data_IF_918246403515
#
_entry.id   IF_918246403515
#
_cell.length_a   1.000
_cell.length_b   1.000
_cell.length_c   1.000
_cell.angle_alpha   90.00
_cell.angle_beta   90.00
_cell.angle_gamma   90.00
#
_symmetry.space_group_name_H-M   'P 1'
#
loop_
_entity.id
_entity.type
_entity.pdbx_description
1 polymer ?
#
# COMPACT_ATOMS: atom_id res chain seq x y z
N UNK A 1 3.40 2.02 -44.21
CA UNK A 1 2.72 1.00 -43.42
C UNK A 1 3.31 0.55 -42.25
N UNK A 2 3.02 1.11 -40.80
CA UNK A 2 3.32 0.50 -39.29
C UNK A 2 2.96 -0.71 -39.01
N UNK A 3 3.43 -1.91 -39.73
CA UNK A 3 3.06 -3.41 -39.26
C UNK A 3 2.63 -3.20 -37.52
N UNK A 4 1.68 -3.31 -36.75
CA UNK A 4 1.87 -3.83 -35.22
C UNK A 4 3.01 -4.97 -35.14
N UNK A 5 3.96 -4.68 -34.58
CA UNK A 5 4.76 -5.78 -34.33
C UNK A 5 3.82 -6.22 -33.32
N UNK A 6 3.91 -7.70 -32.82
CA UNK A 6 3.03 -8.67 -32.06
C UNK A 6 3.59 -8.64 -30.80
N UNK A 7 3.17 -8.26 -29.46
CA UNK A 7 3.58 -8.35 -28.60
C UNK A 7 4.35 -9.62 -27.44
N UNK A 8 5.77 -9.43 -27.76
CA UNK A 8 6.77 -11.00 -27.32
C UNK A 8 5.68 -11.38 -26.17
N UNK A 9 4.87 -11.02 -25.53
CA UNK A 9 3.83 -11.04 -24.52
C UNK A 9 2.70 -12.48 -24.98
N UNK A 10 2.09 -11.89 -26.06
CA UNK A 10 0.75 -12.32 -26.90
C UNK A 10 0.04 -13.69 -26.43
N UNK A 11 1.21 -14.64 -25.82
CA UNK A 11 0.87 -15.92 -25.52
C UNK A 11 1.16 -16.50 -23.75
N UNK A 12 1.35 -15.38 -23.25
CA UNK A 12 1.96 -15.21 -21.82
C UNK A 12 0.25 -15.69 -20.73
N UNK A 13 0.70 -16.93 -20.21
CA UNK A 13 -0.92 -18.04 -19.83
C UNK A 13 -0.91 -17.73 -18.24
N UNK A 14 -1.38 -17.44 -17.03
CA UNK A 14 -1.13 -18.22 -15.79
C UNK A 14 -1.01 -19.42 -15.78
N UNK A 15 -0.12 -19.61 -14.62
CA UNK A 15 0.03 -21.23 -14.12
C UNK A 15 -0.12 -20.82 -12.91
N UNK A 16 -1.34 -21.60 -12.59
CA UNK A 16 -2.01 -22.13 -11.61
C UNK A 16 -0.80 -22.84 -10.33
N UNK A 17 -0.58 -22.52 -9.47
CA UNK A 17 0.59 -24.35 -8.45
C UNK A 17 -1.07 -25.01 -7.84
N UNK A 18 -0.33 -26.05 -7.69
CA UNK A 18 -1.42 -27.35 -7.25
C UNK A 18 -1.79 -26.99 -5.86
N UNK A 19 -2.44 -27.86 -5.40
CA UNK A 19 -3.15 -27.38 -3.83
C UNK A 19 -1.63 -27.86 -2.82
N UNK A 20 -0.81 -28.66 -3.04
CA UNK A 20 0.36 -28.38 -2.15
C UNK A 20 1.15 -27.22 -2.38
N UNK A 21 1.40 -26.64 -3.37
CA UNK A 21 1.72 -25.00 -3.57
C UNK A 21 0.81 -24.04 -3.10
N UNK A 22 0.28 -24.28 -1.65
CA UNK A 22 -1.13 -23.32 -1.91
C UNK A 22 -0.59 -23.43 0.06
N UNK A 23 -0.87 -21.58 -0.30
CA UNK A 23 -0.75 -21.32 1.52
C UNK A 23 -2.17 -21.38 2.17
N UNK A 24 -2.52 -22.52 2.61
CA UNK A 24 -3.94 -23.13 3.43
C UNK A 24 -4.10 -22.68 4.96
N UNK A 25 -5.06 -23.10 5.17
CA UNK A 25 -5.56 -22.06 6.10
C UNK A 25 -5.96 -20.70 6.81
N UNK A 26 -5.85 -20.05 5.62
CA UNK A 26 -5.72 -18.58 5.97
C UNK A 26 -7.28 -17.78 6.23
N UNK A 27 -7.18 -17.42 7.39
CA UNK A 27 -8.34 -16.34 7.77
C UNK A 27 -8.26 -14.93 7.02
N UNK A 28 -8.56 -14.99 6.06
CA UNK A 28 -8.48 -13.35 5.56
C UNK A 28 -9.65 -12.90 5.63
N UNK A 29 -9.08 -11.59 5.86
CA UNK A 29 -10.19 -10.26 6.09
C UNK A 29 -10.85 -9.85 4.96
N UNK A 30 -12.01 -9.29 4.79
CA UNK A 30 -12.68 -8.65 3.85
C UNK A 30 -13.29 -7.46 4.08
N UNK A 31 -12.29 -6.63 4.28
CA UNK A 31 -12.39 -5.16 4.85
C UNK A 31 -12.96 -4.28 3.45
N UNK A 32 -14.12 -3.22 3.85
CA UNK A 32 -13.83 -2.25 3.08
C UNK A 32 -12.66 -1.01 3.45
N UNK A 33 -11.40 -1.44 2.73
CA UNK A 33 -10.86 -0.20 2.44
C UNK A 33 -9.83 -0.24 1.34
N UNK A 34 -9.04 0.84 1.24
CA UNK A 34 -8.68 1.42 -0.45
C UNK A 34 -7.48 0.51 -0.52
N UNK A 35 -6.34 0.62 0.50
CA UNK A 35 -5.29 -0.06 0.32
C UNK A 35 -5.33 -1.44 0.05
N UNK A 36 -4.22 -1.99 0.50
CA UNK A 36 -3.79 -3.79 0.29
C UNK A 36 -4.15 -4.58 1.08
N UNK A 37 -4.62 -5.45 0.36
CA UNK A 37 -5.08 -6.71 1.78
C UNK A 37 -4.22 -7.43 1.95
N UNK A 38 -3.29 -7.76 0.65
CA UNK A 38 -2.25 -8.82 0.47
C UNK A 38 -0.99 -7.91 0.19
N UNK A 39 0.00 -7.90 0.86
CA UNK A 39 1.41 -7.89 0.04
C UNK A 39 2.98 -9.22 0.37
N UNK A 40 3.45 -9.17 -0.03
CA UNK A 40 4.95 -9.44 0.14
C UNK A 40 5.92 -8.84 -0.76
N UNK A 41 6.73 -9.21 0.26
CA UNK A 41 8.32 -8.95 -0.14
C UNK A 41 8.88 -10.18 -0.92
N UNK A 42 10.76 -10.81 -0.91
CA UNK A 42 11.04 -11.64 -1.65
C UNK A 42 10.92 -12.98 -0.76
N UNK A 43 10.78 -12.48 0.81
CA UNK A 43 11.26 -13.79 1.70
C UNK A 43 9.62 -13.92 2.40
N UNK A 44 8.61 -12.59 2.55
CA UNK A 44 7.43 -12.43 3.58
C UNK A 44 6.37 -12.52 2.48
N UNK A 45 4.99 -12.85 3.23
CA UNK A 45 3.60 -12.67 2.64
C UNK A 45 2.62 -11.98 3.96
N UNK A 46 1.96 -10.85 4.25
CA UNK A 46 1.78 -9.87 4.74
C UNK A 46 0.20 -10.32 4.48
N UNK A 47 -1.18 -10.20 5.24
CA UNK A 47 -2.62 -9.84 4.82
C UNK A 47 -3.22 -9.85 5.74
N UNK A 48 -4.20 -8.86 6.19
CA UNK A 48 -5.55 -8.64 6.52
C UNK A 48 -5.75 -10.31 7.45
N UNK A 49 -6.43 -10.31 8.10
CA UNK A 49 -7.15 -11.38 9.14
C UNK A 49 -8.50 -10.59 9.49
N UNK A 50 -9.02 -11.48 9.24
CA UNK A 50 -10.99 -11.14 10.52
C UNK A 50 -10.37 -10.97 11.67
N UNK A 51 -9.58 -11.50 12.53
CA UNK A 51 -9.30 -11.55 14.46
C UNK A 51 -9.36 -9.86 14.67
N UNK A 52 -9.97 -9.96 15.60
CA UNK A 52 -9.69 -8.61 16.47
C UNK A 52 -9.88 -7.47 15.74
N UNK A 53 -11.42 -7.56 14.92
CA UNK A 53 -11.59 -6.23 14.49
C UNK A 53 -11.24 -6.04 13.25
N UNK A 54 -9.98 -6.58 12.80
CA UNK A 54 -8.97 -6.07 11.31
C UNK A 54 -7.76 -5.54 11.98
N UNK A 55 -7.25 -5.33 13.27
CA UNK A 55 -6.26 -5.06 13.47
C UNK A 55 -5.23 -5.91 13.70
N UNK A 56 -5.39 -7.30 13.53
CA UNK A 56 -4.14 -8.27 13.44
C UNK A 56 -4.01 -8.64 11.83
N UNK A 57 -2.48 -8.91 11.80
CA UNK A 57 -2.26 -9.34 10.22
C UNK A 57 -1.54 -10.24 10.31
N UNK A 58 -1.90 -11.28 9.26
CA UNK A 58 -0.98 -12.84 8.66
C UNK A 58 -0.29 -12.56 8.46
N UNK A 59 0.82 -13.46 8.81
CA UNK A 59 2.12 -13.52 8.17
C UNK A 59 2.70 -14.94 7.68
N UNK A 60 3.10 -15.05 6.56
CA UNK A 60 3.52 -16.22 5.96
C UNK A 60 4.75 -15.82 4.88
N UNK A 61 5.77 -17.21 5.27
CA UNK A 61 7.19 -17.22 4.01
C UNK A 61 6.47 -16.96 2.56
N UNK A 62 7.15 -16.94 1.91
CA UNK A 62 6.71 -16.98 0.48
C UNK A 62 7.36 -18.50 -0.32
N UNK A 63 8.24 -18.94 0.47
CA UNK A 63 8.26 -20.49 0.16
C UNK A 63 8.08 -21.31 1.15
N UNK A 64 7.63 -22.91 1.29
CA UNK A 64 7.33 -23.82 2.27
C UNK A 64 8.84 -23.75 3.16
N UNK A 65 8.60 -24.04 4.25
CA UNK A 65 9.44 -24.37 4.89
C UNK A 65 9.92 -25.95 4.88
N UNK A 66 11.00 -26.26 5.66
CA UNK A 66 11.72 -27.59 5.88
C UNK A 66 10.90 -29.04 5.59
N UNK A 67 9.64 -28.69 6.19
CA UNK A 67 8.78 -30.19 5.88
C UNK A 67 8.17 -29.69 4.68
N UNK A 68 8.19 -28.72 4.01
CA UNK A 68 7.01 -28.50 2.72
C UNK A 68 6.01 -27.97 3.18
N UNK A 69 5.62 -27.45 4.06
CA UNK A 69 3.89 -26.85 4.55
C UNK A 69 4.49 -25.20 4.94
N UNK A 70 3.36 -24.34 4.82
CA UNK A 70 3.24 -23.11 4.95
C UNK A 70 2.79 -22.95 6.68
N UNK A 71 3.96 -22.62 7.47
CA UNK A 71 3.65 -21.67 8.62
C UNK A 71 2.73 -20.40 8.36
N UNK A 72 1.25 -20.01 9.03
CA UNK A 72 0.96 -19.12 9.22
C UNK A 72 0.96 -18.33 10.64
N UNK A 73 1.26 -17.15 10.49
CA UNK A 73 1.73 -16.83 11.88
C UNK A 73 0.87 -15.73 12.27
N UNK A 74 0.45 -14.65 13.39
CA UNK A 74 -0.43 -13.51 13.30
C UNK A 74 0.42 -12.22 14.38
N UNK A 75 0.08 -11.11 14.15
CA UNK A 75 0.48 -10.56 14.86
C UNK A 75 -0.19 -9.33 15.13
N UNK A 76 -0.37 -8.97 16.12
CA UNK A 76 -1.42 -7.86 16.78
C UNK A 76 -0.91 -6.52 16.55
N UNK A 77 -1.14 -5.48 15.36
CA UNK A 77 -0.85 -4.56 14.72
C UNK A 77 -1.01 -3.18 15.49
N UNK A 78 -2.50 -3.37 15.59
CA UNK A 78 -3.11 -1.98 15.83
C UNK A 78 -4.40 -2.33 16.43
N UNK A 79 -5.32 -1.41 17.24
CA UNK A 79 -5.68 -1.24 18.51
C UNK A 79 -7.18 -1.24 16.67
N UNK A 80 -7.42 -0.49 15.67
CA UNK A 80 -8.41 -0.90 14.62
C UNK A 80 -7.78 -1.16 13.57
N UNK A 81 -8.66 -1.47 12.60
CA UNK A 81 -8.41 -2.05 11.16
C UNK A 81 -7.48 -1.32 10.75
N UNK A 82 -6.40 -2.45 10.26
CA UNK A 82 -5.44 -1.95 9.18
C UNK A 82 -5.67 -1.59 7.72
N UNK A 83 -5.61 -0.51 7.56
CA UNK A 83 -6.29 -0.51 6.32
C UNK A 83 -5.38 -0.65 4.70
N UNK A 84 -4.27 -0.68 5.25
CA UNK A 84 -3.05 -0.54 3.96
C UNK A 84 -1.66 -1.47 4.94
N UNK A 85 -0.75 -1.97 3.56
CA UNK A 85 0.55 -2.39 4.49
C UNK A 85 1.28 -2.41 3.15
N UNK A 86 2.49 -2.24 3.32
CA UNK A 86 3.75 -1.82 2.17
C UNK A 86 4.99 -2.50 2.50
N UNK A 87 5.93 -3.54 1.86
CA UNK A 87 7.14 -4.00 2.40
C UNK A 87 8.32 -3.34 2.35
N UNK A 88 8.94 -2.74 2.69
CA UNK A 88 10.14 -1.58 2.15
C UNK A 88 10.67 -2.56 1.02
N UNK A 89 11.43 -1.80 0.11
CA UNK A 89 11.95 -1.92 -1.32
C UNK A 89 13.27 -2.28 -0.62
N UNK A 90 13.90 -1.62 0.44
CA UNK A 90 15.42 -2.06 0.44
C UNK A 90 15.74 -2.82 2.01
N UNK A 91 14.47 -3.45 2.43
CA UNK A 91 14.86 -4.31 3.19
C UNK A 91 13.30 -5.32 3.62
N UNK A 92 13.52 -6.33 3.36
CA UNK A 92 12.41 -7.62 3.04
C UNK A 92 12.00 -8.01 3.99
N UNK A 93 12.31 -7.81 5.44
CA UNK A 93 11.60 -8.16 6.46
C UNK A 93 10.71 -6.58 7.43
N UNK A 94 10.97 -5.42 6.82
CA UNK A 94 10.79 -4.18 6.90
C UNK A 94 9.29 -3.69 6.03
N UNK A 95 8.25 -3.84 7.51
CA UNK A 95 6.61 -3.67 6.75
C UNK A 95 6.31 -2.93 7.37
N UNK A 96 5.46 -1.19 6.64
CA UNK A 96 5.14 -0.37 6.92
C UNK A 96 3.06 -0.55 6.93
N UNK A 97 2.58 -0.47 8.03
CA UNK A 97 1.15 -1.02 8.12
C UNK A 97 0.47 0.62 8.82
N UNK A 98 -1.07 0.90 8.19
CA UNK A 98 -1.47 1.96 9.12
C UNK A 98 -2.92 1.77 8.61
N UNK A 99 -3.77 2.24 9.99
CA UNK A 99 -4.65 1.91 10.24
C UNK A 99 -5.88 2.90 10.75
N UNK A 100 -7.57 2.79 11.61
CA UNK A 100 -8.18 3.30 11.60
C UNK A 100 -7.80 3.96 12.93
N UNK A 101 -6.69 3.58 13.81
CA UNK A 101 -6.02 4.08 14.87
C UNK A 101 -5.45 5.53 15.01
N UNK A 102 -5.33 5.71 13.32
CA UNK A 102 -4.71 7.24 13.33
C UNK A 102 -2.98 6.76 12.98
N UNK A 103 -2.44 5.80 13.42
CA UNK A 103 -1.33 5.61 13.28
C UNK A 103 -0.66 4.70 12.03
N UNK A 104 0.64 4.75 12.09
CA UNK A 104 1.35 4.34 10.97
C UNK A 104 2.50 3.34 12.07
N UNK A 105 2.64 2.32 11.68
CA UNK A 105 3.66 1.46 12.36
C UNK A 105 4.50 0.90 11.70
N UNK A 106 5.61 0.61 11.75
CA UNK A 106 6.84 -0.09 11.24
C UNK A 106 6.97 -1.58 12.13
N UNK A 107 6.96 -2.41 11.19
CA UNK A 107 7.27 -3.96 12.07
C UNK A 107 8.55 -4.49 11.64
N UNK A 108 9.52 -4.82 12.06
CA UNK A 108 10.85 -5.74 11.70
C UNK A 108 10.13 -7.21 12.05
N UNK A 109 10.05 -7.84 10.62
CA UNK A 109 9.19 -9.21 10.68
C UNK A 109 10.44 -10.08 10.94
N UNK A 110 10.30 -11.20 11.44
CA UNK A 110 11.27 -12.64 11.20
C UNK A 110 10.59 -13.60 10.15
N UNK A 111 11.51 -14.48 10.14
CA UNK A 111 10.59 -15.80 9.61
C UNK A 111 9.31 -16.36 10.44
N UNK A 112 8.21 -17.15 9.88
CA UNK A 112 6.90 -16.95 10.55
C UNK A 112 7.07 -18.51 11.41
N UNK A 113 8.14 -18.70 11.44
CA UNK A 113 8.26 -20.26 12.52
C UNK A 113 9.33 -19.41 13.23
N UNK A 114 9.51 -17.94 13.69
CA UNK A 114 9.83 -17.79 14.53
C UNK A 114 8.88 -16.61 15.68
N UNK A 115 9.60 -16.50 17.09
CA UNK A 115 8.34 -15.51 17.50
C UNK A 115 8.79 -13.83 16.89
N UNK A 116 7.48 -13.96 16.36
CA UNK A 116 7.30 -12.29 15.61
C UNK A 116 7.76 -11.65 16.76
N UNK A 117 7.62 -10.17 16.19
CA UNK A 117 7.80 -9.02 17.29
C UNK A 117 6.54 -8.55 18.09
N UNK A 118 6.46 -8.35 19.42
CA UNK A 118 5.38 -7.51 20.35
C UNK A 118 4.81 -6.52 20.22
N UNK A 119 6.33 -5.55 19.36
CA UNK A 119 5.95 -4.06 19.42
C UNK A 119 6.53 -3.59 17.78
N UNK A 120 5.82 -2.50 17.73
CA UNK A 120 6.23 -2.35 16.42
C UNK A 120 7.78 -1.78 16.54
N UNK A 121 8.88 -1.08 15.63
CA UNK A 121 10.36 -1.04 15.90
C UNK A 121 9.71 1.23 15.87
N UNK A 122 9.22 1.33 14.82
CA UNK A 122 9.02 2.73 15.04
C UNK A 122 7.10 2.71 14.80
N UNK A 123 6.45 3.75 15.46
CA UNK A 123 5.15 4.06 15.36
C UNK A 123 4.76 5.75 14.98
N UNK A 124 4.67 6.25 13.94
CA UNK A 124 4.56 7.69 13.30
C UNK A 124 3.25 7.66 14.04
N UNK A 125 2.54 8.88 14.43
CA UNK A 125 1.42 9.80 14.71
C UNK A 125 0.92 10.81 13.77
N UNK A 126 0.58 10.77 12.54
CA UNK A 126 0.06 12.20 11.54
C UNK A 126 -0.84 12.69 12.02
N UNK A 127 -1.61 12.27 13.10
CA UNK A 127 -2.55 12.85 13.28
C UNK A 127 -3.98 13.40 12.02
N UNK A 128 -5.11 13.83 12.13
CA UNK A 128 -6.06 14.05 11.38
C UNK A 128 -6.92 12.90 10.69
N UNK A 129 -7.03 11.93 11.87
CA UNK A 129 -8.26 10.69 11.69
C UNK A 129 -7.52 9.41 10.84
N UNK A 130 -8.49 8.72 10.48
CA UNK A 130 -8.26 7.61 10.16
C UNK A 130 -7.45 7.40 8.83
N UNK A 131 -6.21 6.92 8.54
CA UNK A 131 -5.19 6.28 7.70
C UNK A 131 -6.12 4.99 6.80
N UNK A 132 -5.81 5.79 5.57
CA UNK A 132 -6.14 4.41 4.87
C UNK A 132 -5.31 4.11 3.43
N UNK A 133 -3.81 4.77 3.42
CA UNK A 133 -2.85 3.94 2.40
C UNK A 133 -1.63 4.09 3.33
N UNK A 134 -0.78 3.38 2.70
CA UNK A 134 1.14 3.53 3.14
C UNK A 134 1.91 3.28 2.13
N UNK A 135 2.99 3.95 1.90
CA UNK A 135 3.71 3.46 0.67
C UNK A 135 4.83 3.47 0.96
N UNK A 136 5.72 2.66 1.01
CA UNK A 136 7.45 2.98 0.80
C UNK A 136 8.38 4.01 -0.24
N UNK A 137 8.30 4.86 0.12
CA UNK A 137 9.23 5.46 -1.68
C UNK A 137 10.34 4.73 -2.09
N UNK A 138 10.54 4.17 -3.92
CA UNK A 138 10.92 3.21 -4.25
C UNK A 138 12.15 3.77 -4.56
N UNK A 139 12.76 4.89 -3.99
CA UNK A 139 13.98 5.61 -4.48
C UNK A 139 15.23 5.69 -3.29
N UNK A 140 14.41 6.21 -1.83
CA UNK A 140 14.57 6.29 -0.87
C UNK A 140 14.42 6.16 0.58
N UNK A 141 15.42 5.05 1.20
CA UNK A 141 15.03 4.63 2.27
C UNK A 141 14.41 5.50 3.19
N UNK A 142 13.32 4.59 3.90
CA UNK A 142 13.18 5.72 5.66
C UNK A 142 12.17 6.57 5.03
N UNK A 143 11.67 7.12 3.60
CA UNK A 143 10.91 8.01 3.12
C UNK A 143 9.26 7.48 2.98
N UNK A 144 8.09 7.60 3.57
CA UNK A 144 6.59 7.00 3.31
C UNK A 144 5.84 8.10 2.71
N UNK A 145 4.95 7.63 1.73
CA UNK A 145 3.78 8.35 1.72
C UNK A 145 2.48 7.82 2.37
N UNK A 146 1.73 8.65 3.12
CA UNK A 146 0.83 8.10 4.03
C UNK A 146 -0.19 9.08 3.14
N UNK A 147 -1.41 8.47 3.30
CA UNK A 147 -2.73 8.86 2.86
C UNK A 147 -4.11 8.77 4.44
N UNK A 148 -4.37 10.13 4.50
CA UNK A 148 -4.73 9.98 4.95
C UNK A 148 -6.57 10.36 4.41
N UNK A 149 -7.64 10.19 4.72
CA UNK A 149 -8.88 11.01 4.10
C UNK A 149 -8.78 11.46 3.04
N UNK A 150 -8.29 12.57 3.37
CA UNK A 150 -8.29 13.86 2.13
C UNK A 150 -6.89 14.02 1.94
N UNK A 151 -6.08 13.70 2.28
CA UNK A 151 -4.49 14.26 1.96
C UNK A 151 -3.60 13.34 1.93
N UNK A 152 -2.58 12.92 0.85
CA UNK A 152 -1.38 12.76 0.74
C UNK A 152 -0.57 13.60 2.06
N UNK A 153 0.33 13.06 3.28
CA UNK A 153 1.44 13.24 3.82
C UNK A 153 2.37 12.09 2.82
N UNK A 154 3.70 13.31 3.14
CA UNK A 154 5.17 12.63 3.08
C UNK A 154 5.43 12.57 4.63
N UNK A 155 6.39 11.30 4.62
CA UNK A 155 7.05 11.23 6.16
C UNK A 155 8.45 10.61 6.04
N UNK A 156 8.84 10.90 7.05
CA UNK A 156 10.41 10.42 7.21
C UNK A 156 10.70 9.74 8.44
N UNK A 157 10.95 8.45 8.29
CA UNK A 157 11.25 7.48 9.52
C UNK A 157 11.72 8.06 10.58
N UNK A 158 12.96 8.95 10.58
CA UNK A 158 13.85 9.41 11.53
C UNK A 158 13.13 10.54 12.28
N UNK A 159 12.01 11.47 11.81
CA UNK A 159 10.88 12.36 12.67
C UNK A 159 9.98 11.83 12.58
N UNK A 160 9.83 12.02 13.82
CA UNK A 160 8.75 11.10 14.91
C UNK A 160 7.28 12.10 15.27
N UNK A 161 7.60 13.41 14.96
CA UNK A 161 6.80 14.28 15.50
C UNK A 161 5.86 15.33 14.32
N UNK A 162 6.29 15.19 13.22
CA UNK A 162 5.53 15.93 11.92
C UNK A 162 5.86 15.32 10.53
N UNK A 163 5.33 15.22 9.91
CA UNK A 163 5.37 14.98 8.12
C UNK A 163 6.30 15.95 7.59
N UNK A 164 7.08 15.72 6.96
CA UNK A 164 8.13 16.41 6.18
C UNK A 164 7.20 17.32 5.11
N UNK A 165 5.97 16.71 5.04
CA UNK A 165 5.34 17.54 4.05
C UNK A 165 3.79 17.11 4.01
N UNK A 166 2.80 18.56 3.74
CA UNK A 166 1.45 18.04 4.02
C UNK A 166 1.15 18.32 2.23
N UNK A 167 0.70 17.92 2.15
CA UNK A 167 0.38 18.24 -0.50
C UNK A 167 -1.19 18.64 0.51
N UNK A 168 -1.13 19.44 -0.95
CA UNK A 168 -2.77 19.84 -0.96
C UNK A 168 -3.77 19.19 -0.81
N UNK A 169 -4.94 19.02 0.10
CA UNK A 169 -6.18 18.77 0.38
C UNK A 169 -7.11 18.13 -0.88
N UNK A 170 -7.52 17.34 -0.85
CA UNK A 170 -8.49 16.76 -2.03
C UNK A 170 -9.72 17.30 -1.53
N UNK A 171 -10.95 17.14 -2.79
CA UNK A 171 -11.91 17.72 -2.17
C UNK A 171 -13.09 16.91 -1.89
N UNK A 172 -12.43 15.44 -1.67
CA UNK A 172 -13.47 14.35 -1.64
C UNK A 172 -12.19 12.94 -1.08
N UNK A 173 -12.95 11.67 -0.73
CA UNK A 173 -11.89 10.92 -0.48
C UNK A 173 -10.71 10.46 -1.19
N UNK A 174 -9.85 10.50 -0.28
CA UNK A 174 -8.42 9.83 -1.83
C UNK A 174 -8.93 7.92 -1.99
N UNK A 175 -8.31 7.73 -2.86
CA UNK A 175 -8.63 6.53 -3.24
C UNK A 175 -7.65 5.38 -3.39
N UNK A 176 -6.58 6.24 -4.07
CA UNK A 176 -5.21 5.94 -4.36
C UNK A 176 -4.12 6.69 -4.25
N UNK A 177 -2.90 6.26 -3.97
CA UNK A 177 -1.78 6.51 -3.97
C UNK A 177 -0.88 6.20 -5.08
N UNK A 178 0.31 6.45 -5.74
CA UNK A 178 1.17 5.52 -6.10
C UNK A 178 2.47 6.42 -6.68
N UNK A 179 3.86 5.92 -6.01
CA UNK A 179 4.70 6.37 -6.36
C UNK A 179 5.05 6.53 -8.12
N UNK A 180 5.66 7.53 -8.74
CA UNK A 180 6.49 6.86 -9.75
C UNK A 180 7.74 6.47 -9.64
N UNK A 181 8.26 5.29 -10.23
CA UNK A 181 9.10 4.59 -10.00
C UNK A 181 10.56 5.18 -9.56
N UNK A 182 10.75 6.15 -10.14
CA UNK A 182 12.32 7.25 -9.81
C UNK A 182 11.89 8.14 -8.31
N UNK A 183 11.01 8.14 -7.87
CA UNK A 183 10.57 8.52 -6.60
C UNK A 183 10.04 9.88 -6.50
N UNK A 184 10.18 10.51 -8.03
CA UNK A 184 10.06 12.11 -8.37
C UNK A 184 8.74 12.67 -8.12
N UNK A 185 7.96 11.48 -8.19
CA UNK A 185 6.22 12.06 -8.39
C UNK A 185 5.41 11.12 -7.24
N UNK A 186 4.16 11.80 -6.86
CA UNK A 186 3.47 11.22 -6.25
C UNK A 186 2.14 10.96 -7.05
N UNK A 187 1.34 10.39 -7.73
CA UNK A 187 0.18 10.58 -8.41
C UNK A 187 -0.78 9.45 -7.26
N UNK A 188 -1.89 11.02 -7.17
CA UNK A 188 -3.08 10.10 -6.50
C UNK A 188 -4.68 10.52 -7.49
N UNK A 189 -5.57 9.53 -6.36
CA UNK A 189 -6.62 9.66 -7.18
C UNK A 189 -8.18 9.71 -5.95
N UNK A 190 -8.96 10.55 -6.26
CA UNK A 190 -9.95 10.83 -5.55
C UNK A 190 -11.20 10.58 -5.86
N UNK A 191 -12.33 10.64 -5.22
CA UNK A 191 -13.40 10.49 -5.44
C UNK A 191 -14.43 11.88 -6.17
N UNK A 192 -13.72 12.74 -5.59
CA UNK A 192 -14.08 14.12 -6.28
C UNK A 192 -13.84 13.53 -8.11
N UNK A 193 -13.34 12.75 -8.21
CA UNK A 193 -13.05 12.39 -9.71
C UNK A 193 -12.06 13.21 -10.37
N UNK A 194 -10.79 13.51 -9.49
CA UNK A 194 -9.88 14.44 -10.04
C UNK A 194 -8.37 13.28 -9.99
N UNK A 195 -7.24 13.10 -10.84
CA UNK A 195 -6.49 12.68 -10.51
C UNK A 195 -5.51 13.97 -10.35
N UNK A 196 -4.39 13.68 -9.45
CA UNK A 196 -3.55 14.73 -8.93
C UNK A 196 -1.89 13.93 -9.28
N UNK A 197 -0.80 14.98 -9.68
CA UNK A 197 0.60 14.62 -9.48
C UNK A 197 1.23 15.61 -8.73
N UNK A 198 1.82 15.43 -7.85
CA UNK A 198 2.74 15.87 -7.09
C UNK A 198 3.98 15.92 -7.35
N UNK A 199 4.93 16.79 -7.31
CA UNK A 199 6.51 16.99 -6.87
C UNK A 199 6.55 17.50 -5.17
N UNK A 200 6.81 16.36 -4.77
CA UNK A 200 6.25 17.26 -3.23
C UNK A 200 7.72 17.77 -2.71
N UNK A 201 8.89 17.95 -3.03
CA UNK A 201 10.07 18.71 -2.81
C UNK A 201 10.21 19.83 -3.70
N UNK A 202 9.07 20.07 -4.62
CA UNK A 202 8.96 21.30 -5.44
C UNK A 202 7.80 22.50 -4.79
N UNK A 203 6.69 21.79 -4.16
CA UNK A 203 5.81 22.30 -4.14
C UNK A 203 4.65 21.47 -3.24
N UNK A 204 3.65 22.11 -2.60
CA UNK A 204 2.77 21.21 -1.47
C UNK A 204 1.39 21.04 -2.73
N UNK A 205 1.25 22.11 -3.75
CA UNK A 205 -0.30 21.79 -4.25
C UNK A 205 0.34 20.88 -5.83
N UNK A 206 -0.58 20.27 -6.55
CA UNK A 206 -0.18 19.54 -7.31
C UNK A 206 0.26 19.99 -8.51
N UNK A 207 1.86 20.03 -9.01
CA UNK A 207 2.08 20.47 -10.60
C UNK A 207 1.18 19.92 -11.86
N UNK A 208 0.47 19.14 -11.62
CA UNK A 208 -0.82 18.28 -12.43
C UNK A 208 -2.03 17.70 -11.69
N UNK A 209 -3.27 18.42 -12.72
CA UNK A 209 -4.72 17.67 -12.06
C UNK A 209 -5.03 17.60 -13.33
N UNK A 210 -5.97 16.15 -13.55
CA UNK A 210 -6.70 16.02 -14.68
C UNK A 210 -8.17 15.24 -13.85
N UNK A 211 -9.25 15.36 -14.90
CA UNK A 211 -10.18 14.81 -14.73
C UNK A 211 -10.18 13.24 -15.13
N UNK A 212 -10.46 12.07 -14.01
CA UNK A 212 -10.88 10.78 -14.11
C UNK A 212 -11.93 10.40 -15.35
N UNK A 213 -12.43 11.10 -15.71
CA UNK A 213 -13.52 10.93 -16.88
C UNK A 213 -13.64 11.70 -17.73
N UNK A 214 -12.82 12.15 -19.23
CA UNK A 214 -12.90 13.15 -19.88
C UNK A 214 -14.81 13.28 -20.35
N UNK A 215 -15.24 13.91 -20.13
CA UNK A 215 -16.92 14.25 -21.20
C UNK A 215 -16.09 13.76 -22.60
N UNK A 216 -17.35 12.82 -23.14
CA UNK A 216 -17.21 12.26 -24.71
C UNK A 216 -17.65 13.67 -25.23
N UNK A 217 -16.93 13.94 -26.24
CA UNK A 217 -17.10 14.83 -27.39
C UNK A 217 -18.44 13.74 -28.08
N UNK A 218 -19.76 13.90 -27.44
CA UNK A 218 -21.08 13.63 -28.17
C UNK A 218 -21.44 14.86 -28.51
N UNK A 219 -21.54 15.54 -29.88
CA UNK A 219 -22.39 15.68 -30.80
C UNK A 219 -22.77 17.37 -30.27
N UNK A 220 -22.57 18.45 -30.74
CA UNK A 220 -22.84 19.26 -31.13
C UNK A 220 -22.92 19.59 -32.50
N UNK A 221 -23.70 18.68 -33.16
CA UNK A 221 -24.56 18.88 -34.77
C UNK A 221 -25.62 18.22 -34.68
N UNK A 222 -27.05 19.00 -35.09
CA UNK A 222 -28.12 18.61 -35.46
C UNK A 222 -29.54 18.45 -34.34
N UNK A 223 -30.12 18.59 -34.13
CA UNK A 223 -31.24 19.82 -34.73
C UNK A 223 -31.67 21.33 -34.05
#
# INVERSE_FOLDING_TARGET
>A
MNRFKTSKFKNTTPKIAKKDGWINNVRAGSFSCQGNHIKASAKLVAFNTEQAGGGMLGLSSVKPGSDGGWTVTQISCHSDLVTDMDFSPFDECLLATCSGDETVKLWRLCDPELQQPSAPELTLCPGQGRLELVLFHPTSSGLLAVGNAKSPLIWDTSRQDTPLAVLEQHGDQLQSMCWKQDGSLLASSCKDKMLRVFDPRAQLTPVQVSPLIKPSPRGSELL
#
